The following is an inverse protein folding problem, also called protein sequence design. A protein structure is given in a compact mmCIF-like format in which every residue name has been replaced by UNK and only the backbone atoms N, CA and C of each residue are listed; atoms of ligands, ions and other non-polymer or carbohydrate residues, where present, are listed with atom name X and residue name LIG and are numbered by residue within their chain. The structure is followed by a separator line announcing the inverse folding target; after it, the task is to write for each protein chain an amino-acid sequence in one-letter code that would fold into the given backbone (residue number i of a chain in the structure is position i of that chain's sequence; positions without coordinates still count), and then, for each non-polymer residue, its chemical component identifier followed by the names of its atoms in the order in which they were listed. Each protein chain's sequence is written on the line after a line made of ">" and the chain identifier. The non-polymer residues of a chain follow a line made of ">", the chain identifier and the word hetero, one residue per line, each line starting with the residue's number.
data_IF_098240761663
#
_entry.id   IF_098240761663
#
_cell.length_a   1.000
_cell.length_b   1.000
_cell.length_c   1.000
_cell.angle_alpha   90.00
_cell.angle_beta   90.00
_cell.angle_gamma   90.00
#
_symmetry.space_group_name_H-M   'P 1'
#
loop_
_entity.id
_entity.type
_entity.pdbx_description
1 polymer ?
#
# COMPACT_ATOMS: atom_id res chain seq x y z
N UNK A 1 8.06 -9.54 8.22
CA UNK A 1 9.22 -11.06 8.77
C UNK A 1 9.87 -11.62 6.76
N UNK A 2 10.83 -11.57 6.74
CA UNK A 2 11.51 -11.90 5.63
C UNK A 2 10.96 -13.34 5.28
N UNK A 3 10.62 -13.87 6.27
CA UNK A 3 10.35 -15.66 5.86
C UNK A 3 8.88 -15.75 5.23
N UNK A 4 7.78 -14.89 5.00
CA UNK A 4 6.77 -14.78 4.59
C UNK A 4 6.94 -13.95 3.05
N UNK A 5 8.46 -13.32 2.74
CA UNK A 5 8.13 -13.05 1.42
C UNK A 5 8.62 -13.82 0.42
N UNK A 6 8.27 -13.58 -0.97
CA UNK A 6 8.65 -14.78 -2.12
C UNK A 6 9.91 -14.66 -1.97
N UNK A 7 11.01 -15.38 -2.37
CA UNK A 7 12.14 -15.79 -2.62
C UNK A 7 12.81 -14.37 -3.77
N UNK A 8 11.74 -14.06 -4.69
CA UNK A 8 11.70 -12.41 -5.48
C UNK A 8 11.41 -11.55 -5.09
N UNK A 9 11.25 -10.77 -4.12
CA UNK A 9 10.58 -9.91 -3.41
C UNK A 9 11.38 -9.18 -4.06
N UNK A 10 12.65 -9.00 -3.86
CA UNK A 10 13.58 -7.85 -4.04
C UNK A 10 13.00 -7.73 -5.77
N UNK A 11 13.04 -8.67 -6.72
CA UNK A 11 13.22 -8.23 -8.03
C UNK A 11 11.96 -8.33 -8.35
N UNK A 12 10.59 -8.25 -7.76
CA UNK A 12 9.18 -7.58 -7.73
C UNK A 12 8.93 -6.27 -7.16
N UNK A 13 9.82 -5.84 -6.66
CA UNK A 13 9.61 -4.53 -5.69
C UNK A 13 10.38 -3.76 -6.27
N UNK A 14 11.48 -4.02 -7.48
CA UNK A 14 12.20 -3.14 -7.73
C UNK A 14 11.30 -3.04 -9.42
N UNK A 15 10.93 -4.36 -10.63
CA UNK A 15 10.00 -3.95 -11.05
C UNK A 15 9.05 -3.17 -11.16
N UNK A 16 8.17 -3.19 -9.30
CA UNK A 16 7.11 -1.99 -9.94
C UNK A 16 7.71 -0.90 -9.67
N UNK A 17 8.96 -0.42 -9.10
CA UNK A 17 8.96 0.69 -8.47
C UNK A 17 9.86 1.39 -9.45
N UNK A 18 10.88 0.10 -10.48
CA UNK A 18 11.34 1.27 -11.73
C UNK A 18 11.42 1.20 -12.88
N UNK A 19 10.33 -0.11 -13.30
CA UNK A 19 9.72 -0.76 -14.43
C UNK A 19 8.48 -0.31 -14.66
N UNK A 20 7.98 -0.54 -14.08
CA UNK A 20 6.57 -0.28 -14.48
C UNK A 20 6.32 1.34 -14.12
N UNK A 21 6.32 1.39 -13.00
CA UNK A 21 6.11 3.05 -12.34
C UNK A 21 6.98 3.92 -12.76
N UNK A 22 7.96 3.52 -13.28
CA UNK A 22 9.32 4.48 -14.00
C UNK A 22 9.57 5.44 -13.27
N UNK A 23 10.38 4.62 -11.61
CA UNK A 23 10.83 6.18 -10.59
C UNK A 23 9.16 7.10 -10.04
N UNK A 24 8.44 6.97 -10.16
CA UNK A 24 7.18 7.43 -9.98
C UNK A 24 5.93 7.07 -9.25
N UNK A 25 5.86 7.64 -8.17
CA UNK A 25 4.47 7.21 -7.59
C UNK A 25 3.42 7.03 -8.28
N UNK A 26 2.60 5.40 -8.21
CA UNK A 26 1.58 5.26 -9.20
C UNK A 26 0.16 6.06 -9.12
N UNK A 27 0.28 6.36 -8.20
CA UNK A 27 -0.81 7.54 -7.24
C UNK A 27 -1.06 8.86 -8.05
N UNK A 28 0.21 9.39 -7.03
CA UNK A 28 0.17 10.96 -7.50
C UNK A 28 1.24 11.31 -8.70
N UNK A 29 1.69 10.83 -8.83
CA UNK A 29 3.08 10.71 -10.09
C UNK A 29 4.14 11.47 -9.60
N UNK A 30 4.13 11.57 -8.29
CA UNK A 30 5.70 12.02 -7.28
C UNK A 30 6.69 11.39 -7.81
N UNK A 31 8.10 12.39 -8.32
CA UNK A 31 9.16 11.61 -8.64
C UNK A 31 9.79 11.09 -7.66
N UNK A 32 10.66 10.09 -7.61
CA UNK A 32 11.29 9.38 -6.54
C UNK A 32 12.49 10.26 -6.54
N UNK A 33 12.60 10.70 -5.01
CA UNK A 33 14.10 11.76 -4.68
C UNK A 33 13.66 13.39 -4.97
N UNK A 34 12.84 13.53 -5.72
CA UNK A 34 12.50 14.75 -5.72
C UNK A 34 11.28 15.35 -4.81
N UNK A 35 11.22 16.66 -4.48
CA UNK A 35 10.59 17.41 -3.46
C UNK A 35 9.30 16.97 -4.10
N UNK A 36 8.12 16.62 -3.07
CA UNK A 36 6.64 16.40 -3.41
C UNK A 36 6.17 17.45 -3.89
N UNK A 37 5.42 17.77 -4.77
CA UNK A 37 4.67 18.69 -5.37
C UNK A 37 3.59 19.24 -4.08
N UNK A 38 3.52 18.43 -3.08
CA UNK A 38 2.32 19.21 -1.67
C UNK A 38 2.82 19.16 -0.81
N UNK A 39 3.87 18.05 -0.43
CA UNK A 39 4.81 18.44 0.97
C UNK A 39 5.62 18.91 1.18
N UNK A 40 6.28 19.19 -0.30
CA UNK A 40 7.99 19.92 0.30
C UNK A 40 8.98 18.85 0.53
N UNK A 41 8.82 17.81 0.92
CA UNK A 41 9.42 16.58 1.47
C UNK A 41 9.87 15.73 0.40
N UNK A 42 11.61 15.07 0.58
CA UNK A 42 11.79 14.33 -0.39
C UNK A 42 10.68 13.15 -0.59
N UNK A 43 10.45 12.76 -1.96
CA UNK A 43 9.78 11.42 -2.43
C UNK A 43 10.40 10.05 -1.74
N UNK A 44 10.35 9.37 -1.15
CA UNK A 44 10.46 7.85 -0.91
C UNK A 44 9.50 7.27 -1.80
N UNK A 45 9.97 6.45 -2.81
CA UNK A 45 9.34 5.41 -3.27
C UNK A 45 9.43 4.21 -2.56
N UNK A 46 7.97 3.81 -2.39
CA UNK A 46 8.31 2.38 -1.76
C UNK A 46 7.17 1.25 -2.30
N UNK A 47 7.29 -0.01 -2.13
CA UNK A 47 6.50 -0.91 -3.06
C UNK A 47 5.26 -1.11 -1.89
N UNK A 48 4.10 -0.81 -2.26
CA UNK A 48 2.89 -1.40 -1.13
C UNK A 48 2.30 -2.75 -1.33
N UNK A 49 1.52 -3.38 -0.64
CA UNK A 49 0.21 -4.16 -1.08
C UNK A 49 -0.90 -3.51 -0.62
N UNK A 50 -1.57 -3.72 -1.94
CA UNK A 50 -2.86 -2.97 -1.57
C UNK A 50 -4.51 -3.15 -1.34
N UNK A 51 -4.33 -4.22 -1.77
CA UNK A 51 -5.73 -4.96 -1.95
C UNK A 51 -5.08 -6.22 -0.46
N UNK A 52 -4.38 -7.09 -0.99
CA UNK A 52 -4.15 -7.96 -0.43
C UNK A 52 -2.88 -7.94 0.82
N UNK A 53 -2.83 -7.39 2.16
CA UNK A 53 -1.43 -7.20 3.08
C UNK A 53 -0.37 -8.19 3.74
N UNK A 54 -0.83 -9.33 3.38
CA UNK A 54 0.09 -10.28 3.65
C UNK A 54 1.33 -10.33 3.09
N UNK A 55 2.28 -10.62 3.52
CA UNK A 55 3.44 -10.82 2.68
C UNK A 55 3.74 -11.37 1.56
N UNK A 56 3.15 -12.50 1.59
CA UNK A 56 2.95 -13.67 0.61
C UNK A 56 2.43 -12.88 -0.37
N UNK A 57 1.67 -12.55 -0.45
CA UNK A 57 0.51 -11.88 -1.26
C UNK A 57 1.09 -10.89 -2.56
N UNK A 58 2.10 -11.42 -3.09
CA UNK A 58 2.90 -10.32 -3.54
C UNK A 58 2.92 -10.54 -5.34
N UNK A 59 1.61 -10.71 -5.53
CA UNK A 59 0.75 -10.56 -7.26
C UNK A 59 1.45 -9.04 -7.71
N UNK A 60 1.77 -8.81 -8.65
CA UNK A 60 2.26 -7.74 -9.72
C UNK A 60 1.08 -6.59 -9.31
N UNK A 61 -0.23 -7.24 -9.66
CA UNK A 61 -1.71 -6.74 -9.69
C UNK A 61 -1.65 -6.36 -8.07
N UNK A 62 -1.03 -6.77 -7.26
CA UNK A 62 -1.42 -6.38 -6.15
C UNK A 62 -0.45 -5.22 -5.22
N UNK A 63 0.29 -5.02 -6.03
CA UNK A 63 1.36 -4.28 -5.52
C UNK A 63 1.86 -2.85 -6.38
N UNK A 64 1.75 -1.84 -5.29
CA UNK A 64 1.75 -0.51 -6.20
C UNK A 64 2.94 0.33 -5.11
N UNK A 65 3.92 0.83 -6.17
CA UNK A 65 5.01 2.13 -5.86
C UNK A 65 4.10 2.99 -5.85
N UNK A 66 4.60 3.32 -4.04
CA UNK A 66 3.67 4.79 -3.96
C UNK A 66 4.76 5.32 -3.23
N UNK A 67 4.63 6.87 -2.95
CA UNK A 67 5.07 7.93 -2.28
C UNK A 67 4.85 7.53 -0.79
N UNK A 68 5.25 8.16 0.11
CA UNK A 68 5.21 7.80 1.73
C UNK A 68 3.90 8.80 1.74
N UNK A 69 3.46 9.74 1.12
CA UNK A 69 2.22 10.30 1.44
C UNK A 69 1.37 9.53 0.79
N UNK A 70 0.99 9.18 -0.23
CA UNK A 70 0.11 7.78 -0.59
C UNK A 70 0.02 6.77 0.25
N UNK A 71 1.02 6.12 0.67
CA UNK A 71 1.07 4.87 1.48
C UNK A 71 0.78 4.67 2.37
N UNK A 72 1.33 6.03 2.99
CA UNK A 72 0.44 6.64 4.79
C UNK A 72 -1.12 6.72 4.58
N UNK A 73 -1.49 7.31 3.34
CA UNK A 73 -2.67 7.29 3.17
C UNK A 73 -3.71 6.15 2.99
N UNK A 74 -3.06 5.28 2.47
CA UNK A 74 -3.74 3.92 1.88
C UNK A 74 -3.88 2.99 3.27
N UNK A 75 -2.53 3.36 4.11
CA UNK A 75 -2.64 2.52 5.47
C UNK A 75 -3.97 3.48 6.59
N UNK A 76 -3.97 4.35 6.41
CA UNK A 76 -4.40 5.16 7.51
C UNK A 76 -5.84 4.62 7.25
N UNK A 77 -6.29 5.02 5.61
CA UNK A 77 -7.25 4.17 5.28
C UNK A 77 -7.91 2.47 5.67
N UNK A 78 -6.92 2.15 5.55
CA UNK A 78 -6.96 0.39 5.67
C UNK A 78 -7.39 0.22 7.29
N UNK A 79 -7.29 1.15 8.19
CA UNK A 79 -6.84 1.23 9.55
C UNK A 79 -8.36 1.76 10.16
N UNK A 80 -8.69 2.89 9.33
CA UNK A 80 -10.38 2.82 9.62
C UNK A 80 -11.09 2.19 8.99
N UNK A 81 -11.14 1.49 8.22
CA UNK A 81 -12.17 0.39 7.35
C UNK A 81 -11.85 -0.94 8.35
N UNK A 82 -10.86 -1.08 8.55
CA UNK A 82 -10.77 -2.60 9.61
C UNK A 82 -11.68 -1.86 11.39
N UNK A 83 -11.20 -1.04 11.64
CA UNK A 83 -12.04 -0.39 13.21
C UNK A 83 -13.28 -0.06 12.78
N UNK A 84 -14.20 -0.03 11.62
CA UNK A 84 -15.49 0.30 11.30
C UNK A 84 -15.95 -1.42 10.86
N UNK A 85 -15.59 -2.23 10.35
CA UNK A 85 -15.95 -3.32 10.00
C UNK A 85 -15.89 -4.48 11.81
N UNK A 86 -14.80 -4.15 12.67
CA UNK A 86 -14.52 -4.40 13.89
C UNK A 86 -16.00 -4.02 14.49
N UNK A 87 -16.15 -2.58 14.50
CA UNK A 87 -17.25 -2.35 15.06
C UNK A 87 -19.13 -2.81 14.89
N UNK A 88 -18.94 -2.37 13.35
CA UNK A 88 -19.91 -3.55 12.63
C UNK A 88 -20.43 -4.56 13.19
N UNK A 89 -19.00 -5.84 13.57
CA UNK A 89 -19.62 -7.11 13.82
C UNK A 89 -19.78 -6.94 15.58
N UNK A 90 -19.23 -6.17 15.95
CA UNK A 90 -19.27 -5.91 17.66
C UNK A 90 -21.18 -5.62 17.73
N UNK A 91 -21.66 -4.90 16.70
CA UNK A 91 -22.92 -4.37 16.89
C UNK A 91 -23.76 -5.22 15.93
N UNK A 92 -23.25 -5.55 14.97
CA UNK A 92 -23.46 -6.37 13.81
C UNK A 92 -24.63 -7.54 13.94
N UNK A 93 -24.17 -8.21 15.45
CA UNK A 93 -25.09 -9.15 15.97
C UNK A 93 -26.76 -8.29 15.78
N UNK A 94 -26.75 -7.27 15.95
CA UNK A 94 -28.30 -6.32 15.73
C UNK A 94 -28.83 -6.70 14.68
N UNK A 95 -27.63 -6.13 13.47
CA UNK A 95 -28.16 -6.42 12.01
C UNK A 95 -28.52 -7.81 11.50
N UNK A 96 -27.65 -8.81 12.08
CA UNK A 96 -28.07 -10.21 11.47
C UNK A 96 -29.12 -11.10 12.07
N UNK A 97 -29.90 -10.25 13.19
CA UNK A 97 -31.18 -10.77 14.02
C UNK A 97 -32.25 -10.21 13.15
N UNK A 98 -32.67 -9.58 12.71
CA UNK A 98 -33.37 -8.89 12.15
C UNK A 98 -34.46 -10.06 10.73
#
# INVERSE_FOLDING_TARGET
>A
NKARYPADWKLRSRFVRFVRARNRCEWCGAENGQPHPATGSKVVLTTAHVFDHRPEAASLLNLAALCQKCHNAHDAKMRREGRKQRAELESGQHALQF
#
